data_IF_890861954497
#
_entry.id   IF_890861954497
#
_cell.length_a   1.000
_cell.length_b   1.000
_cell.length_c   1.000
_cell.angle_alpha   90.00
_cell.angle_beta   90.00
_cell.angle_gamma   90.00
#
_symmetry.space_group_name_H-M   'P 1'
#
loop_
_entity.id
_entity.type
_entity.pdbx_description
1 polymer ?
#
# COMPACT_ATOMS: atom_id res chain seq x y z
N UNK A 1 -14.19 -5.19 -9.60
CA UNK A 1 -13.74 -5.82 -8.23
C UNK A 1 -14.22 -7.16 -8.00
N UNK A 2 -14.98 -7.84 -8.05
CA UNK A 2 -15.44 -8.80 -7.82
C UNK A 2 -15.21 -9.70 -8.73
N UNK A 3 -15.29 -9.73 -10.41
CA UNK A 3 -14.94 -10.65 -11.58
C UNK A 3 -13.52 -10.38 -11.73
N UNK A 4 -12.72 -9.82 -11.53
CA UNK A 4 -11.61 -9.31 -11.64
C UNK A 4 -10.64 -9.88 -10.41
N UNK A 5 -11.16 -9.81 -9.22
CA UNK A 5 -10.25 -10.65 -8.12
C UNK A 5 -10.21 -12.05 -8.23
N UNK A 6 -11.72 -12.89 -8.77
CA UNK A 6 -11.92 -13.78 -9.07
C UNK A 6 -10.89 -14.30 -10.10
N UNK A 7 -11.00 -13.45 -11.12
CA UNK A 7 -10.20 -13.96 -12.30
C UNK A 7 -8.37 -14.00 -11.98
N UNK A 8 -8.42 -12.88 -11.23
CA UNK A 8 -6.42 -12.98 -10.87
C UNK A 8 -6.41 -13.98 -9.47
N UNK A 9 -7.04 -14.71 -9.00
CA UNK A 9 -6.92 -15.45 -7.66
C UNK A 9 -6.76 -16.41 -8.49
N UNK A 10 -7.83 -16.81 -9.18
CA UNK A 10 -7.94 -18.37 -10.34
C UNK A 10 -6.52 -18.02 -11.27
N UNK A 11 -6.14 -17.23 -11.95
CA UNK A 11 -4.39 -17.18 -12.46
C UNK A 11 -3.40 -17.30 -11.64
N UNK A 12 -3.13 -17.20 -10.48
CA UNK A 12 -2.29 -16.78 -9.33
C UNK A 12 -2.28 -18.42 -8.80
N UNK A 13 -3.60 -19.56 -8.89
CA UNK A 13 -3.77 -20.59 -8.00
C UNK A 13 -3.05 -21.41 -9.53
N UNK A 14 -3.41 -21.18 -10.95
CA UNK A 14 -2.59 -21.81 -12.55
C UNK A 14 -1.21 -21.48 -11.87
N UNK A 15 -0.59 -21.01 -11.54
CA UNK A 15 0.46 -20.49 -11.30
C UNK A 15 1.44 -20.87 -10.48
N UNK A 16 0.76 -21.59 -9.35
CA UNK A 16 0.85 -21.95 -8.39
C UNK A 16 1.36 -21.21 -6.75
N UNK A 17 1.14 -20.19 -7.20
CA UNK A 17 0.45 -18.48 -6.16
C UNK A 17 -0.78 -19.12 -5.61
N UNK A 18 -0.55 -19.29 -4.18
CA UNK A 18 -1.17 -19.94 -3.01
C UNK A 18 -1.56 -18.50 -2.13
N UNK A 19 -0.93 -17.27 -1.99
CA UNK A 19 -0.62 -16.47 -0.98
C UNK A 19 -0.14 -15.36 -2.35
N UNK A 20 -1.27 -14.25 -2.15
CA UNK A 20 -0.49 -12.98 -2.66
C UNK A 20 -0.94 -11.81 -1.87
N UNK A 21 -0.43 -10.92 -2.10
CA UNK A 21 -0.57 -9.24 -1.80
C UNK A 21 -1.34 -8.65 -2.84
N UNK A 22 -2.53 -8.04 -2.69
CA UNK A 22 -3.04 -7.26 -3.51
C UNK A 22 -3.34 -6.04 -3.27
N UNK A 23 -2.55 -5.42 -4.24
CA UNK A 23 -2.75 -3.74 -4.01
C UNK A 23 -3.88 -3.02 -5.01
N UNK A 24 -4.90 -2.11 -4.91
CA UNK A 24 -5.90 -2.52 -5.63
C UNK A 24 -5.77 -0.92 -6.31
N UNK A 25 -4.58 -0.90 -7.09
CA UNK A 25 -4.22 -0.34 -8.67
C UNK A 25 -3.29 1.19 -7.88
N UNK A 26 -2.80 1.67 -8.72
CA UNK A 26 -1.60 2.48 -8.63
C UNK A 26 -2.01 3.50 -7.51
N UNK A 27 -3.13 4.08 -7.52
CA UNK A 27 -4.13 5.02 -6.90
C UNK A 27 -4.98 3.98 -6.49
N UNK A 28 -5.31 3.64 -5.20
CA UNK A 28 -5.99 2.52 -4.45
C UNK A 28 -7.64 3.35 -4.58
N UNK A 29 -8.09 2.46 -4.88
CA UNK A 29 -9.80 2.78 -4.56
C UNK A 29 -10.09 3.01 -3.49
N UNK A 30 -10.11 4.00 -2.70
CA UNK A 30 -10.07 4.38 -1.50
C UNK A 30 -11.39 5.39 -1.04
N UNK A 31 -12.08 5.58 -1.83
CA UNK A 31 -13.82 6.61 -1.95
C UNK A 31 -14.72 6.18 -1.17
N UNK A 32 -14.36 4.59 -1.30
CA UNK A 32 -15.15 3.42 -0.52
C UNK A 32 -14.59 2.59 -0.26
N UNK A 33 -15.23 1.42 0.97
CA UNK A 33 -14.57 -0.08 1.10
C UNK A 33 -15.27 -0.86 0.37
N UNK A 34 -16.22 -0.73 -0.82
CA UNK A 34 -16.88 -2.01 -1.81
C UNK A 34 -15.89 -2.31 -2.85
N UNK A 35 -14.82 -1.21 -3.08
CA UNK A 35 -13.94 -1.85 -4.23
C UNK A 35 -12.86 -2.72 -3.06
N UNK A 36 -12.67 -2.87 -2.06
CA UNK A 36 -11.45 -4.51 -1.58
C UNK A 36 -12.69 -5.32 -1.31
N UNK A 37 -13.81 -5.05 -0.85
CA UNK A 37 -14.61 -5.62 -0.13
C UNK A 37 -14.99 -6.97 -1.26
N UNK A 38 -15.24 -5.99 -2.64
CA UNK A 38 -15.39 -7.27 -3.65
C UNK A 38 -14.57 -7.84 -3.96
N UNK A 39 -13.05 -6.90 -4.49
CA UNK A 39 -12.12 -8.13 -4.32
C UNK A 39 -11.91 -9.07 -3.73
N UNK A 40 -11.75 -8.67 -2.58
CA UNK A 40 -11.55 -9.79 -1.37
C UNK A 40 -12.82 -11.17 -1.26
N UNK A 41 -14.00 -11.00 -1.39
CA UNK A 41 -15.04 -11.72 -1.74
C UNK A 41 -14.35 -12.79 -2.97
N UNK A 42 -14.06 -11.84 -4.06
CA UNK A 42 -13.80 -12.82 -5.60
C UNK A 42 -12.66 -13.88 -5.17
N UNK A 43 -11.58 -13.43 -4.01
CA UNK A 43 -10.46 -14.19 -3.91
C UNK A 43 -10.65 -15.09 -2.62
N UNK A 44 -11.42 -14.94 -1.91
CA UNK A 44 -12.35 -15.95 -1.03
C UNK A 44 -12.95 -16.94 -1.66
N UNK A 45 -13.82 -16.66 -2.92
CA UNK A 45 -14.72 -17.75 -3.23
C UNK A 45 -13.61 -18.60 -4.04
N UNK A 46 -12.66 -18.17 -4.80
CA UNK A 46 -11.37 -19.25 -5.08
C UNK A 46 -10.49 -19.31 -3.96
N UNK A 47 -10.30 -19.25 -3.07
CA UNK A 47 -9.75 -20.20 -2.02
C UNK A 47 -8.03 -20.04 -2.09
N UNK A 48 -7.59 -18.90 -2.25
CA UNK A 48 -6.02 -18.32 -2.59
C UNK A 48 -6.29 -17.23 -1.34
N UNK A 49 -5.39 -17.38 -0.57
CA UNK A 49 -4.83 -16.32 0.65
C UNK A 49 -4.67 -15.00 -0.14
N UNK A 50 -4.92 -13.74 0.56
CA UNK A 50 -5.07 -12.71 0.02
C UNK A 50 -4.77 -11.68 1.19
N UNK A 51 -4.12 -11.08 1.10
CA UNK A 51 -3.56 -9.75 1.51
C UNK A 51 -4.11 -8.37 0.85
N UNK A 52 -4.93 -7.87 1.38
CA UNK A 52 -6.13 -6.63 0.41
C UNK A 52 -5.37 -5.54 1.26
N UNK A 53 -4.26 -4.84 0.50
CA UNK A 53 -4.00 -3.01 0.37
C UNK A 53 -4.37 -2.27 0.04
N UNK A 54 -5.12 -1.46 1.17
CA UNK A 54 -5.74 0.13 0.80
C UNK A 54 -5.01 0.85 1.75
N UNK A 55 -5.67 2.13 0.79
CA UNK A 55 -4.64 3.20 1.95
C UNK A 55 -4.86 4.49 1.10
N UNK A 56 -4.57 5.40 1.68
CA UNK A 56 -4.22 6.63 0.74
C UNK A 56 -3.54 6.84 -0.16
N UNK A 57 -4.41 7.50 -1.88
CA UNK A 57 -3.40 7.96 -2.73
C UNK A 57 -2.66 8.85 -2.36
N UNK A 58 -1.94 9.02 -3.98
CA UNK A 58 -1.09 10.33 -3.72
C UNK A 58 -1.80 11.95 -3.10
N UNK A 59 -1.05 12.54 -3.20
CA UNK A 59 -1.36 14.34 -3.04
C UNK A 59 -2.04 14.80 -4.39
N UNK A 60 -2.99 15.68 -4.22
CA UNK A 60 -3.36 16.75 -3.04
C UNK A 60 -4.65 16.29 -2.70
N UNK A 61 -4.77 16.68 -1.70
CA UNK A 61 -6.31 16.12 -1.00
C UNK A 61 -7.04 17.60 -0.29
N UNK A 62 -8.66 17.34 -0.50
CA UNK A 62 -8.73 16.36 -0.84
C UNK A 62 -8.82 15.74 -2.39
N UNK A 63 -8.86 14.42 -2.42
CA UNK A 63 -9.03 13.67 -3.53
C UNK A 63 -10.45 13.80 -4.66
N UNK A 64 -10.38 13.47 -6.03
CA UNK A 64 -11.73 13.52 -6.56
C UNK A 64 -11.44 11.83 -7.05
N UNK A 65 -12.53 11.01 -7.27
CA UNK A 65 -12.86 9.97 -7.89
C UNK A 65 -14.10 9.42 -8.90
N UNK A 66 -13.95 9.56 -9.66
CA UNK A 66 -14.93 8.84 -10.66
C UNK A 66 -15.85 7.81 -10.95
N UNK A 67 -16.70 7.72 -10.68
CA UNK A 67 -17.51 6.23 -10.80
C UNK A 67 -18.61 5.90 -11.69
N UNK A 68 -18.69 5.17 -12.56
CA UNK A 68 -20.37 5.23 -13.44
C UNK A 68 -21.45 4.61 -12.40
N UNK A 69 -22.43 5.76 -12.77
CA UNK A 69 -23.39 5.50 -12.06
C UNK A 69 -24.95 5.75 -12.40
N UNK A 70 -25.93 4.41 -13.17
CA UNK A 70 -26.89 4.38 -14.40
C UNK A 70 -26.49 5.31 -15.25
N UNK A 71 -25.17 4.84 -16.17
CA UNK A 71 -24.60 4.94 -17.29
C UNK A 71 -24.31 6.46 -17.28
N UNK A 72 -24.07 7.54 -15.90
CA UNK A 72 -24.05 8.63 -16.22
C UNK A 72 -22.04 8.46 -15.27
N UNK A 73 -21.33 9.40 -15.69
CA UNK A 73 -19.79 9.65 -14.86
C UNK A 73 -20.42 10.51 -13.34
N UNK A 74 -20.10 10.23 -12.28
CA UNK A 74 -20.91 10.90 -10.95
C UNK A 74 -19.06 11.05 -10.61
N UNK A 75 -18.65 12.47 -10.23
CA UNK A 75 -17.38 12.69 -9.52
C UNK A 75 -17.81 12.76 -7.76
N UNK A 76 -16.55 12.52 -7.11
CA UNK A 76 -16.90 12.33 -5.65
C UNK A 76 -15.83 12.99 -5.64
N UNK A 77 -15.66 14.13 -4.43
CA UNK A 77 -14.67 14.68 -3.66
C UNK A 77 -14.65 13.65 -2.39
N UNK A 78 -13.32 13.33 -1.46
CA UNK A 78 -13.13 12.57 -1.06
C UNK A 78 -12.16 13.47 -0.07
N UNK A 79 -12.61 13.70 1.22
CA UNK A 79 -11.32 14.08 2.22
C UNK A 79 -10.44 12.93 2.55
N UNK A 80 -9.48 13.13 3.03
CA UNK A 80 -8.15 12.46 3.61
C UNK A 80 -8.94 11.68 5.09
N UNK A 81 -9.71 12.27 6.17
CA UNK A 81 -10.46 11.60 6.82
C UNK A 81 -11.27 10.54 6.53
N UNK A 82 -12.43 10.95 5.33
CA UNK A 82 -12.99 9.93 4.78
C UNK A 82 -12.56 8.78 4.32
N UNK A 83 -11.06 8.81 3.99
CA UNK A 83 -10.49 7.70 3.55
C UNK A 83 -10.61 6.94 4.57
N UNK A 84 -9.64 7.44 5.76
CA UNK A 84 -9.51 6.94 6.87
C UNK A 84 -10.86 6.05 7.18
N UNK A 85 -11.33 6.56 7.17
CA UNK A 85 -12.98 5.65 7.90
C UNK A 85 -13.56 5.03 7.19
N UNK A 86 -13.05 5.05 5.45
CA UNK A 86 -12.96 3.63 4.66
C UNK A 86 -11.72 2.88 4.73
N UNK A 87 -11.32 2.81 5.31
CA UNK A 87 -9.59 1.56 5.52
C UNK A 87 -9.87 1.41 6.67
N UNK A 88 -10.31 1.81 7.81
CA UNK A 88 -10.52 1.10 9.07
C UNK A 88 -11.72 -0.29 8.61
N UNK A 89 -13.00 0.90 8.18
CA UNK A 89 -13.82 -0.08 8.04
C UNK A 89 -13.73 -1.59 6.82
N UNK A 90 -12.80 -1.37 5.68
CA UNK A 90 -12.11 -2.72 5.53
C UNK A 90 -10.82 -3.52 5.97
N UNK A 91 -10.79 -2.85 7.09
CA UNK A 91 -9.53 -3.54 8.18
C UNK A 91 -10.43 -4.86 8.86
N UNK A 92 -11.56 -3.60 9.48
CA UNK A 92 -12.59 -4.34 10.63
C UNK A 92 -13.32 -5.74 9.77
N UNK A 93 -13.82 -5.30 8.42
CA UNK A 93 -14.83 -6.59 7.71
C UNK A 93 -13.27 -7.39 7.15
N UNK A 94 -12.09 -7.24 6.77
CA UNK A 94 -11.50 -7.93 6.24
C UNK A 94 -10.40 -8.76 6.72
N UNK A 95 -10.19 -8.22 7.81
CA UNK A 95 -8.77 -8.68 8.77
C UNK A 95 -9.51 -10.10 9.18
N UNK A 96 -8.17 -11.06 9.13
CA UNK A 96 -8.39 -12.43 9.63
C UNK A 96 -9.81 -13.39 9.45
N UNK A 97 -10.11 -12.77 8.49
CA UNK A 97 -11.45 -13.16 7.74
C UNK A 97 -11.16 -14.46 7.17
N UNK A 98 -12.17 -15.52 6.69
CA UNK A 98 -12.27 -16.60 5.65
C UNK A 98 -11.34 -17.82 6.19
N UNK A 99 -11.22 -18.23 7.71
CA UNK A 99 -10.65 -19.15 8.56
C UNK A 99 -9.05 -18.78 8.21
N UNK A 100 -8.82 -16.98 8.44
CA UNK A 100 -7.97 -16.67 8.46
C UNK A 100 -7.04 -16.02 7.06
N UNK A 101 -7.15 -16.88 5.80
CA UNK A 101 -6.81 -16.59 4.62
C UNK A 101 -6.89 -15.38 4.05
N UNK A 102 -7.91 -14.57 4.62
CA UNK A 102 -7.99 -12.93 4.40
C UNK A 102 -7.50 -12.00 5.36
N UNK A 103 -6.25 -11.32 4.82
CA UNK A 103 -5.98 -10.21 5.65
C UNK A 103 -5.70 -8.61 5.02
N UNK A 104 -6.00 -7.98 6.01
CA UNK A 104 -6.02 -6.26 5.78
C UNK A 104 -5.04 -5.86 6.16
N UNK A 105 -3.87 -4.99 5.15
CA UNK A 105 -3.19 -4.05 5.29
C UNK A 105 -3.43 -2.55 5.29
N UNK A 106 -2.68 -1.78 6.32
CA UNK A 106 -2.58 -0.43 5.85
C UNK A 106 -1.68 -0.01 4.65
N UNK A 107 -1.99 0.93 3.74
CA UNK A 107 -1.21 0.83 2.47
C UNK A 107 -1.12 2.04 2.41
N UNK A 108 -0.59 3.21 2.83
CA UNK A 108 0.17 4.49 1.91
C UNK A 108 0.49 4.20 0.67
N UNK A 109 0.47 5.04 -0.50
CA UNK A 109 0.58 4.86 -1.54
C UNK A 109 2.11 5.16 -1.62
N UNK A 110 3.13 5.84 -1.22
CA UNK A 110 4.29 5.61 -0.76
C UNK A 110 4.88 5.62 1.06
N UNK A 111 5.80 5.43 1.10
CA UNK A 111 6.57 5.77 2.04
C UNK A 111 6.77 6.72 2.48
N UNK A 112 7.14 7.74 1.37
CA UNK A 112 6.92 9.18 1.68
C UNK A 112 6.49 9.38 -0.11
N UNK A 113 5.46 10.38 -0.01
CA UNK A 113 4.87 10.88 -0.75
C UNK A 113 4.57 12.50 -1.42
N UNK A 114 5.20 12.73 -0.57
CA UNK A 114 5.95 14.62 -1.14
C UNK A 114 7.42 14.40 -2.15
N UNK A 115 7.95 13.21 -2.52
CA UNK A 115 9.00 12.69 -3.01
C UNK A 115 8.64 13.24 -4.66
N UNK A 116 9.39 14.08 -5.55
CA UNK A 116 9.09 14.26 -6.83
C UNK A 116 10.31 13.35 -7.26
N UNK A 117 10.30 11.79 -7.51
CA UNK A 117 11.35 11.35 -8.09
C UNK A 117 11.27 11.75 -9.22
N UNK A 118 12.34 12.24 -9.52
CA UNK A 118 12.75 12.81 -10.85
C UNK A 118 14.51 12.18 -10.98
N UNK A 119 14.22 11.15 -11.89
CA UNK A 119 15.78 10.80 -12.65
C UNK A 119 16.11 9.02 -12.32
N UNK A 120 16.76 8.33 -12.69
CA UNK A 120 17.21 7.31 -12.85
C UNK A 120 17.67 6.82 -11.63
N UNK A 121 17.77 7.17 -10.59
CA UNK A 121 18.29 7.07 -9.59
C UNK A 121 17.16 7.48 -8.38
N UNK A 122 16.65 8.36 -8.63
CA UNK A 122 15.61 9.07 -7.32
C UNK A 122 16.16 9.62 -6.07
N UNK A 123 17.94 9.26 -6.15
CA UNK A 123 18.31 9.70 -4.44
C UNK A 123 18.44 11.11 -4.19
N UNK A 124 18.25 12.04 -5.07
CA UNK A 124 19.12 13.55 -4.99
C UNK A 124 18.34 14.29 -4.63
N UNK A 125 16.94 14.51 -4.18
CA UNK A 125 16.11 15.68 -4.44
C UNK A 125 15.68 16.16 -3.06
N UNK A 126 14.72 15.17 -1.62
CA UNK A 126 14.16 14.80 -1.04
C UNK A 126 15.56 14.83 0.26
N UNK A 127 15.44 16.11 1.19
CA UNK A 127 16.36 15.99 2.17
C UNK A 127 16.02 15.94 3.07
N UNK A 128 14.20 16.42 3.52
CA UNK A 128 13.50 15.67 4.61
C UNK A 128 12.20 15.91 4.54
N UNK A 129 11.55 14.57 5.03
CA UNK A 129 10.07 14.30 5.17
C UNK A 129 9.20 15.26 5.05
N UNK A 130 8.16 16.35 4.25
CA UNK A 130 7.16 17.32 4.62
C UNK A 130 6.22 16.98 5.50
N UNK A 131 5.73 18.18 6.46
CA UNK A 131 4.98 17.87 7.40
C UNK A 131 3.52 17.28 7.34
N UNK A 132 2.99 16.61 5.87
CA UNK A 132 1.93 15.92 5.36
C UNK A 132 2.40 14.82 5.73
N UNK A 133 4.01 13.95 4.82
CA UNK A 133 4.48 12.84 5.14
C UNK A 133 4.53 12.24 6.48
N UNK A 134 4.71 13.07 7.62
CA UNK A 134 4.86 12.56 8.91
C UNK A 134 3.69 12.73 9.85
N UNK A 135 2.56 13.59 9.12
CA UNK A 135 0.83 13.51 9.42
C UNK A 135 0.47 11.78 8.87
N UNK A 136 0.97 12.01 7.89
CA UNK A 136 0.41 10.48 6.95
C UNK A 136 0.84 9.11 7.85
N UNK A 137 2.27 9.47 7.86
CA UNK A 137 3.26 8.31 8.77
C UNK A 137 2.24 7.92 9.95
N UNK A 138 2.07 8.75 11.02
CA UNK A 138 1.24 9.13 12.36
C UNK A 138 0.03 8.36 12.28
N UNK A 139 -0.71 8.84 11.48
CA UNK A 139 -2.39 8.09 11.42
C UNK A 139 -2.20 6.63 10.28
N UNK A 140 -1.49 6.67 9.94
CA UNK A 140 -1.14 4.84 9.06
C UNK A 140 -0.41 4.23 10.37
N UNK A 141 0.43 4.83 11.26
CA UNK A 141 1.21 3.93 12.57
C UNK A 141 -0.49 3.58 13.54
N UNK A 142 -0.88 5.03 13.93
CA UNK A 142 -2.40 4.83 14.84
C UNK A 142 -3.40 3.51 14.30
N UNK A 143 -3.54 3.74 12.98
CA UNK A 143 -4.74 2.37 12.62
C UNK A 143 -4.22 1.38 12.42
N UNK A 144 -2.75 0.98 12.43
CA UNK A 144 -1.80 -0.67 12.18
C UNK A 144 -2.04 -0.72 13.78
N UNK A 145 -1.74 -0.44 14.78
CA UNK A 145 -1.83 -0.42 16.01
C UNK A 145 -3.29 -0.65 16.72
N UNK A 146 -4.30 0.48 16.20
CA UNK A 146 -5.25 -0.21 16.35
C UNK A 146 -6.12 -1.46 16.65
N UNK A 147 -5.34 -1.78 15.06
CA UNK A 147 -6.23 -2.83 14.40
C UNK A 147 -5.26 -4.33 14.41
N UNK A 148 -3.64 -3.71 15.55
CA UNK A 148 -3.11 -5.30 15.46
C UNK A 148 -2.63 -5.97 13.74
N UNK A 149 -2.93 -4.72 12.78
CA UNK A 149 -2.00 -5.18 11.30
C UNK A 149 -0.70 -4.65 10.68
N UNK A 150 -0.87 -4.63 9.82
CA UNK A 150 0.73 -4.56 9.25
C UNK A 150 0.75 -3.48 8.17
N UNK A 151 1.70 -2.93 8.04
CA UNK A 151 1.61 -1.98 6.96
C UNK A 151 2.21 -2.12 5.80
N UNK A 152 1.62 -2.35 4.55
CA UNK A 152 3.06 -2.32 3.05
C UNK A 152 2.26 -1.20 2.13
N UNK A 153 3.94 -0.95 2.26
CA UNK A 153 3.75 0.14 1.10
C UNK A 153 5.29 -0.04 -0.06
N UNK A 154 5.31 1.19 -1.04
CA UNK A 154 6.53 1.25 -2.06
C UNK A 154 7.56 2.29 -1.24
N UNK A 155 8.33 1.70 -1.67
CA UNK A 155 9.46 2.37 -1.36
C UNK A 155 10.76 1.96 -2.47
N UNK A 156 11.35 3.69 -2.12
CA UNK A 156 12.75 3.63 -3.40
C UNK A 156 13.99 4.01 -2.84
N UNK A 157 14.94 4.15 -3.37
CA UNK A 157 16.29 4.82 -2.97
C UNK A 157 15.61 6.43 -2.24
N UNK A 158 16.63 6.75 -1.18
CA UNK A 158 16.11 8.19 -0.39
C UNK A 158 15.05 7.74 0.28
N UNK A 159 14.11 7.07 0.18
CA UNK A 159 12.73 6.64 0.85
C UNK A 159 12.99 6.45 2.22
N UNK A 160 13.63 5.27 2.36
CA UNK A 160 13.71 4.51 3.65
C UNK A 160 14.10 5.28 4.70
N UNK A 161 15.44 6.43 4.35
CA UNK A 161 15.76 6.80 5.54
C UNK A 161 15.04 8.34 5.89
N UNK A 162 14.43 8.74 4.63
CA UNK A 162 12.84 9.77 5.52
C UNK A 162 12.36 9.01 5.87
N UNK A 163 11.38 7.59 5.51
CA UNK A 163 10.52 7.46 6.19
C UNK A 163 11.00 6.85 8.13
N UNK A 164 12.36 6.78 8.08
CA UNK A 164 12.76 6.72 9.32
C UNK A 164 13.49 7.80 10.44
N UNK A 165 12.57 8.90 9.82
CA UNK A 165 13.62 10.15 10.30
C UNK A 165 12.52 10.47 11.72
N UNK A 166 10.83 10.24 11.06
CA UNK A 166 9.99 10.44 12.75
C UNK A 166 10.20 8.57 13.38
N UNK A 167 11.21 8.80 14.50
CA UNK A 167 10.78 7.27 15.45
C UNK A 167 9.76 6.80 16.13
N UNK A 168 9.25 8.16 16.38
CA UNK A 168 8.15 7.08 17.22
C UNK A 168 6.72 6.64 16.17
N UNK A 169 6.64 7.53 14.52
CA UNK A 169 5.44 6.69 13.43
C UNK A 169 6.47 6.14 12.01
N UNK A 170 7.57 5.69 12.46
CA UNK A 170 8.25 5.71 11.58
C UNK A 170 7.66 4.26 10.73
N UNK A 171 7.59 4.17 8.96
CA UNK A 171 7.19 2.97 8.44
C UNK A 171 8.14 2.37 7.96
N UNK A 172 8.84 1.84 9.08
CA UNK A 172 9.67 0.57 8.98
C UNK A 172 9.80 0.00 10.10
N UNK A 173 9.61 -0.95 10.40
CA UNK A 173 9.95 -2.01 11.69
C UNK A 173 9.46 -3.78 11.30
N UNK A 174 9.07 -4.52 11.94
CA UNK A 174 8.76 -5.89 11.58
C UNK A 174 7.43 -6.16 11.72
N UNK A 175 6.68 -5.19 11.35
CA UNK A 175 5.45 -4.88 11.28
C UNK A 175 4.86 -3.98 9.79
N UNK A 176 6.48 -4.04 8.93
CA UNK A 176 6.65 -3.33 7.85
C UNK A 176 6.78 -4.23 6.74
N UNK A 177 5.79 -3.81 5.68
CA UNK A 177 6.60 -4.77 4.07
C UNK A 177 6.65 -3.72 3.23
N UNK A 178 8.70 -3.35 2.68
CA UNK A 178 8.67 -3.08 1.61
C UNK A 178 8.48 -3.17 0.34
N UNK A 179 7.24 -2.64 -0.60
CA UNK A 179 7.76 -3.53 -2.70
C UNK A 179 8.59 -2.43 -2.67
N UNK A 180 9.18 -3.17 -4.05
CA UNK A 180 10.17 -2.10 -5.63
C UNK A 180 11.73 -2.42 -4.75
N UNK A 181 12.33 -1.53 -3.45
CA UNK A 181 13.55 -1.23 -2.83
C UNK A 181 14.10 -0.67 -3.78
N UNK A 182 13.84 -0.68 -4.93
CA UNK A 182 15.42 0.04 -6.10
C UNK A 182 16.02 1.32 -5.72
N UNK A 183 16.96 0.84 -6.12
CA UNK A 183 18.23 2.19 -6.15
C UNK A 183 18.32 2.90 -4.71
N UNK A 184 18.59 1.78 -3.53
CA UNK A 184 18.70 1.72 -2.34
C UNK A 184 20.46 1.83 -2.51
N UNK A 185 20.71 2.97 -1.14
CA UNK A 185 22.03 3.12 -0.62
C UNK A 185 22.03 1.99 0.42
N UNK A 186 23.27 1.37 0.26
CA UNK A 186 24.06 0.58 1.58
C UNK A 186 23.55 1.03 2.82
N UNK A 187 23.34 2.50 3.59
CA UNK A 187 23.05 3.03 4.80
C UNK A 187 21.43 2.52 4.80
N UNK A 188 20.52 2.74 3.47
CA UNK A 188 18.94 2.26 4.02
C UNK A 188 19.09 0.93 3.90
N UNK A 189 19.74 0.04 3.13
CA UNK A 189 19.83 -1.57 3.34
C UNK A 189 20.34 -1.94 4.71
N UNK A 190 21.42 -1.59 5.28
CA UNK A 190 21.82 -1.51 6.81
C UNK A 190 20.61 -0.82 7.89
N UNK A 191 19.89 -0.11 7.43
CA UNK A 191 18.38 0.19 8.05
C UNK A 191 17.27 -0.41 7.95
N UNK A 192 17.03 -0.76 7.24
CA UNK A 192 16.19 -1.67 6.60
C UNK A 192 16.58 -3.66 7.84
N UNK A 193 17.68 -3.64 7.43
CA UNK A 193 18.15 -5.02 8.49
C UNK A 193 17.79 -4.66 10.05
N UNK A 194 18.51 -3.36 10.45
CA UNK A 194 18.79 -2.76 11.84
C UNK A 194 16.97 -2.67 12.74
N UNK A 195 16.00 -2.68 11.17
CA UNK A 195 14.68 -2.14 11.85
C UNK A 195 13.66 -3.67 11.69
N UNK A 196 14.75 -4.64 11.39
CA UNK A 196 13.95 -5.83 10.70
C UNK A 196 12.51 -6.20 9.69
N UNK A 197 12.34 -4.52 9.09
CA UNK A 197 11.80 -4.59 8.14
C UNK A 197 11.59 -5.53 6.40
N UNK A 198 10.36 -6.05 6.83
CA UNK A 198 10.11 -6.77 5.50
C UNK A 198 10.41 -6.27 3.39
N UNK A 199 11.24 -6.46 3.32
CA UNK A 199 11.21 -6.56 1.83
C UNK A 199 10.68 -7.48 0.65
N UNK A 200 10.21 -6.66 -0.35
CA UNK A 200 9.71 -7.49 -1.56
C UNK A 200 10.08 -6.97 -2.96
N UNK A 201 10.64 -7.72 -3.71
CA UNK A 201 11.59 -6.90 -4.82
C UNK A 201 11.31 -7.64 -6.85
N UNK A 202 10.50 -7.12 -7.24
CA UNK A 202 9.78 -7.82 -8.61
C UNK A 202 11.06 -7.58 -9.60
N UNK A 203 12.15 -8.32 -9.50
CA UNK A 203 13.16 -8.76 -10.99
C UNK A 203 13.34 -8.14 -12.31
N UNK A 204 11.28 -8.46 -12.63
CA UNK A 204 11.07 -8.81 -14.10
C UNK A 204 10.67 -7.16 -14.50
N UNK A 205 10.59 -6.16 -13.23
CA UNK A 205 10.11 -4.73 -13.92
C UNK A 205 11.21 -3.73 -14.39
N UNK A 206 12.23 -4.37 -13.99
CA UNK A 206 13.62 -2.96 -13.51
C UNK A 206 14.67 -3.76 -14.39
N UNK A 207 15.07 -4.81 -15.03
CA UNK A 207 16.50 -5.24 -15.34
C UNK A 207 16.76 -4.14 -16.50
N UNK A 208 16.43 -3.61 -16.76
CA UNK A 208 16.28 -2.34 -17.97
C UNK A 208 17.31 -1.20 -17.37
N UNK A 209 16.93 -0.88 -16.18
CA UNK A 209 17.97 0.37 -15.63
C UNK A 209 19.17 0.29 -14.61
N UNK A 210 19.82 -0.83 -14.36
CA UNK A 210 21.16 -0.85 -13.98
C UNK A 210 22.26 -0.97 -14.90
N UNK A 211 22.46 -0.19 -15.24
CA UNK A 211 23.30 0.01 -16.13
C UNK A 211 24.34 1.77 -15.82
#
# INVERSE_FOLDING_TARGET
>A
WYYEGRLSALERLRSGVTTGVCVLGSQPRCDGPIFALNNAKGYAEIGVRDIVCTGPCSLPWPHRFSRWENGKRVEKEVSFEQLLDSLETVIQELNHKNNDRTRAYVTPFGAVTSIEVSGPTGADRVIAPTEWDLYQAKEMRRIARKYNTRIHTDAFGGMVRLAAMDKENALLGPDVHLQHCTGLSMDEVLLLQKTDTHVSFAPGMRQVNTR
#
